data_IF_669676174614
#
_entry.id   IF_669676174614
#
_cell.length_a   1.000
_cell.length_b   1.000
_cell.length_c   1.000
_cell.angle_alpha   90.00
_cell.angle_beta   90.00
_cell.angle_gamma   90.00
#
_symmetry.space_group_name_H-M   'P 1'
#
loop_
_entity.id
_entity.type
_entity.pdbx_description
1 polymer ?
#
# COMPACT_ATOMS: atom_id res chain seq x y z
N UNK A 1 28.01 30.36 -20.47
CA UNK A 1 28.54 29.23 -20.07
C UNK A 1 30.14 29.42 -20.20
N UNK A 2 30.90 29.25 -19.54
CA UNK A 2 32.57 29.57 -20.00
C UNK A 2 32.74 27.95 -19.53
N UNK A 3 33.02 27.25 -20.77
CA UNK A 3 33.77 25.60 -20.75
C UNK A 3 34.83 25.76 -20.62
N UNK A 4 35.77 25.19 -19.39
CA UNK A 4 36.54 25.22 -19.40
C UNK A 4 37.37 23.96 -18.34
N UNK A 5 38.29 22.77 -18.99
CA UNK A 5 38.85 21.79 -18.53
C UNK A 5 39.30 21.95 -17.16
N UNK A 6 39.41 20.78 -16.35
CA UNK A 6 39.50 20.78 -15.11
C UNK A 6 40.51 21.68 -14.50
N UNK A 7 41.95 21.03 -15.16
CA UNK A 7 43.34 22.27 -15.05
C UNK A 7 42.95 23.65 -15.35
N UNK A 8 42.35 24.46 -15.91
CA UNK A 8 41.77 26.00 -16.10
C UNK A 8 41.44 26.00 -15.43
N UNK A 9 40.50 25.75 -14.90
CA UNK A 9 39.29 25.93 -13.45
C UNK A 9 39.85 25.77 -12.33
N UNK A 10 40.67 24.76 -12.01
CA UNK A 10 41.59 24.80 -10.77
C UNK A 10 42.86 25.97 -10.44
N UNK A 11 43.23 25.82 -11.97
CA UNK A 11 44.80 26.97 -11.62
C UNK A 11 44.14 28.57 -12.00
N UNK A 12 42.98 28.61 -12.30
CA UNK A 12 41.61 29.92 -12.77
C UNK A 12 42.68 30.84 -13.76
N UNK A 13 43.17 29.72 -14.81
CA UNK A 13 43.80 30.04 -16.12
C UNK A 13 42.19 30.31 -17.15
N UNK A 14 42.48 31.06 -17.89
CA UNK A 14 42.46 31.26 -18.79
C UNK A 14 42.05 30.36 -20.52
N UNK A 15 40.69 29.26 -20.57
CA UNK A 15 40.72 28.02 -21.42
C UNK A 15 40.81 27.89 -22.90
N UNK A 16 41.43 28.57 -23.52
CA UNK A 16 41.31 28.78 -24.76
C UNK A 16 41.50 27.19 -25.67
N UNK A 17 40.37 26.82 -26.18
CA UNK A 17 40.01 25.56 -26.94
C UNK A 17 40.23 25.32 -28.46
N UNK A 18 41.74 24.93 -28.52
CA UNK A 18 41.68 24.14 -30.02
C UNK A 18 40.41 23.09 -30.45
N UNK A 19 40.16 23.73 -31.48
CA UNK A 19 38.83 22.51 -31.87
C UNK A 19 39.26 21.43 -32.50
N UNK A 20 40.23 21.71 -33.22
CA UNK A 20 41.55 20.84 -34.00
C UNK A 20 41.89 19.78 -33.32
N UNK A 21 42.57 20.19 -31.89
CA UNK A 21 42.96 18.69 -31.52
C UNK A 21 42.40 18.49 -30.58
N UNK A 22 40.94 19.13 -29.75
CA UNK A 22 40.02 18.89 -29.34
C UNK A 22 40.86 18.93 -27.61
N UNK A 23 41.72 19.94 -27.39
CA UNK A 23 42.72 20.10 -26.33
C UNK A 23 42.91 21.43 -26.01
N UNK A 24 42.94 22.59 -25.08
CA UNK A 24 43.18 23.66 -24.32
C UNK A 24 44.91 23.98 -24.80
N UNK A 25 44.78 25.27 -25.53
CA UNK A 25 46.25 25.71 -25.35
C UNK A 25 46.91 25.52 -24.32
N UNK A 26 46.69 25.81 -23.35
CA UNK A 26 47.31 25.66 -21.95
C UNK A 26 48.11 23.97 -21.70
N UNK A 27 47.05 23.14 -22.06
CA UNK A 27 47.13 21.77 -22.07
C UNK A 27 47.84 21.04 -23.16
N UNK A 28 48.02 21.89 -24.40
CA UNK A 28 49.17 21.28 -25.53
C UNK A 28 50.49 21.79 -24.98
N UNK A 29 50.55 23.71 -24.30
CA UNK A 29 51.74 23.22 -24.13
C UNK A 29 52.45 23.00 -23.19
N UNK A 30 51.78 21.79 -22.49
CA UNK A 30 52.94 21.53 -21.37
C UNK A 30 52.34 19.72 -21.48
N UNK A 31 52.32 19.62 -22.81
CA UNK A 31 51.61 17.67 -22.96
C UNK A 31 50.76 17.20 -21.50
N UNK A 32 49.93 18.17 -20.93
CA UNK A 32 48.92 17.33 -20.07
C UNK A 32 47.77 16.82 -20.48
N UNK A 33 47.08 15.56 -20.09
CA UNK A 33 45.44 15.16 -20.39
C UNK A 33 44.72 16.87 -20.50
N UNK A 34 43.65 16.93 -20.98
CA UNK A 34 42.51 18.19 -21.48
C UNK A 34 41.45 17.10 -21.02
N UNK A 35 40.66 17.31 -19.73
CA UNK A 35 39.54 17.05 -19.69
C UNK A 35 38.27 18.19 -20.27
N UNK A 36 38.55 18.34 -21.37
CA UNK A 36 37.65 18.99 -22.07
C UNK A 36 36.63 18.26 -22.79
N UNK A 37 37.05 16.89 -23.17
CA UNK A 37 35.95 16.32 -23.98
C UNK A 37 36.18 14.84 -23.16
N UNK A 38 34.75 14.60 -22.74
CA UNK A 38 34.39 13.30 -22.17
C UNK A 38 34.95 12.18 -23.67
N UNK A 39 35.84 10.98 -23.44
CA UNK A 39 36.30 10.09 -24.44
C UNK A 39 34.80 9.29 -24.85
N UNK A 40 34.80 8.46 -25.94
CA UNK A 40 33.25 8.10 -26.60
C UNK A 40 33.24 6.83 -25.79
N UNK A 41 34.06 6.18 -24.87
CA UNK A 41 34.13 4.77 -24.29
C UNK A 41 32.80 5.17 -23.12
N UNK A 42 33.33 6.67 -22.28
CA UNK A 42 32.69 6.71 -21.48
C UNK A 42 31.24 7.04 -21.19
N UNK A 43 30.78 7.67 -22.70
CA UNK A 43 29.80 8.09 -23.67
C UNK A 43 29.10 6.98 -23.93
N UNK A 44 29.84 5.63 -24.17
CA UNK A 44 28.99 4.75 -24.93
C UNK A 44 28.36 3.62 -23.40
N UNK A 45 29.20 4.06 -22.46
CA UNK A 45 28.96 3.48 -21.18
C UNK A 45 27.52 4.75 -20.48
N UNK A 46 27.45 5.37 -20.31
CA UNK A 46 26.29 5.79 -20.08
C UNK A 46 25.11 5.68 -21.17
N UNK A 47 25.50 5.53 -21.74
CA UNK A 47 24.19 5.23 -23.09
C UNK A 47 23.40 3.77 -22.66
N UNK A 48 24.91 2.75 -23.22
CA UNK A 48 24.08 1.34 -22.13
C UNK A 48 23.35 1.17 -20.96
N UNK A 49 23.84 1.81 -19.90
CA UNK A 49 22.91 2.44 -18.72
C UNK A 49 21.78 2.94 -18.80
N UNK A 50 21.64 3.52 -19.60
CA UNK A 50 20.52 4.45 -19.92
C UNK A 50 19.58 3.39 -20.22
N UNK A 51 20.12 2.26 -21.41
CA UNK A 51 18.67 1.40 -22.05
C UNK A 51 18.89 0.60 -21.33
N UNK A 52 19.51 0.42 -20.39
CA UNK A 52 19.47 -1.12 -19.17
C UNK A 52 17.97 -0.25 -18.20
N UNK A 53 18.86 0.77 -17.60
CA UNK A 53 17.45 1.55 -16.65
C UNK A 53 15.71 1.59 -17.67
N UNK A 54 15.93 1.55 -18.90
CA UNK A 54 14.90 2.08 -19.51
C UNK A 54 14.09 0.99 -19.66
N UNK A 55 14.65 -0.50 -19.98
CA UNK A 55 14.19 -1.79 -19.95
C UNK A 55 13.79 -2.37 -18.25
N UNK A 56 14.33 -2.16 -17.72
CA UNK A 56 14.27 -2.18 -15.93
C UNK A 56 12.77 -0.96 -15.45
N UNK A 57 12.79 -0.03 -15.91
CA UNK A 57 11.46 0.43 -15.94
C UNK A 57 10.20 0.21 -16.58
N UNK A 58 10.50 -0.22 -17.97
CA UNK A 58 9.19 -0.96 -18.51
C UNK A 58 8.83 -2.45 -17.92
N UNK A 59 9.72 -3.13 -17.29
CA UNK A 59 9.41 -4.33 -16.48
C UNK A 59 9.18 -3.76 -15.28
N UNK A 60 9.54 -3.09 -14.97
CA UNK A 60 8.46 -1.98 -13.26
C UNK A 60 7.75 -1.56 -13.73
N UNK A 61 6.79 -1.16 -14.51
CA UNK A 61 5.56 -0.59 -15.21
C UNK A 61 4.23 -1.93 -15.66
N UNK A 62 5.04 -2.76 -16.20
CA UNK A 62 4.25 -3.85 -16.21
C UNK A 62 3.78 -4.64 -15.31
N UNK A 63 4.66 -4.84 -14.24
CA UNK A 63 4.07 -5.52 -13.11
C UNK A 63 3.28 -4.33 -11.95
N UNK A 64 3.61 -3.47 -12.05
CA UNK A 64 2.63 -2.14 -11.65
C UNK A 64 1.15 -1.93 -12.09
N UNK A 65 0.96 -2.38 -13.44
CA UNK A 65 0.11 -2.70 -14.17
C UNK A 65 -0.89 -3.66 -13.90
N UNK A 66 -0.04 -4.71 -14.17
CA UNK A 66 -0.62 -6.58 -13.22
C UNK A 66 -0.85 -5.95 -11.78
N UNK A 67 -0.33 -5.43 -11.12
CA UNK A 67 -0.89 -5.52 -9.61
C UNK A 67 -1.99 -4.10 -9.49
N UNK A 68 -1.71 -2.99 -10.17
CA UNK A 68 -3.14 -1.91 -9.97
C UNK A 68 -4.92 -2.86 -10.53
N UNK A 69 -4.53 -3.76 -11.61
CA UNK A 69 -5.72 -4.47 -11.98
C UNK A 69 -6.17 -5.71 -10.61
N UNK A 70 -5.44 -6.02 -10.12
CA UNK A 70 -5.59 -6.79 -9.24
C UNK A 70 -6.17 -5.78 -7.87
N UNK A 71 -5.57 -4.62 -7.59
CA UNK A 71 -6.17 -3.80 -6.49
C UNK A 71 -7.69 -3.38 -7.07
N UNK A 72 -7.44 -2.95 -8.36
CA UNK A 72 -9.18 -2.61 -8.90
C UNK A 72 -10.22 -3.99 -8.27
N UNK A 73 -9.87 -5.12 -9.14
CA UNK A 73 -10.48 -5.95 -8.63
C UNK A 73 -10.92 -6.67 -7.05
N UNK A 74 -10.18 -6.02 -6.40
CA UNK A 74 -10.23 -6.21 -4.91
C UNK A 74 -10.77 -5.01 -4.61
N UNK A 75 -10.81 -3.80 -4.62
CA UNK A 75 -11.99 -2.74 -4.47
C UNK A 75 -13.29 -3.28 -4.89
N UNK A 76 -13.72 -3.84 -5.93
CA UNK A 76 -14.91 -4.45 -6.42
C UNK A 76 -15.37 -5.21 -5.65
N UNK A 77 -15.01 -6.20 -5.21
CA UNK A 77 -15.37 -7.17 -4.24
C UNK A 77 -15.65 -6.43 -3.13
N UNK A 78 -14.69 -5.34 -2.65
CA UNK A 78 -15.56 -4.51 -1.54
C UNK A 78 -16.88 -3.83 -1.36
N UNK A 79 -16.38 -3.46 -2.14
CA UNK A 79 -17.64 -2.08 -2.75
C UNK A 79 -19.13 -3.13 -2.93
N UNK A 80 -19.14 -4.61 -3.46
CA UNK A 80 -20.41 -5.21 -3.43
C UNK A 80 -20.50 -5.74 -1.91
N UNK A 81 -19.18 -6.43 -1.01
CA UNK A 81 -19.58 -6.75 0.74
C UNK A 81 -20.11 -5.36 0.82
N UNK A 82 -19.63 -4.03 1.27
CA UNK A 82 -19.88 -2.90 1.09
C UNK A 82 -21.87 -2.46 1.23
N UNK A 83 -22.29 -2.61 0.22
CA UNK A 83 -23.53 -2.72 -0.71
C UNK A 83 -24.04 -3.54 -0.18
N UNK A 84 -24.07 -5.23 0.38
CA UNK A 84 -24.86 -6.04 1.15
C UNK A 84 -24.88 -5.29 2.94
N UNK A 85 -23.80 -5.22 3.12
CA UNK A 85 -23.73 -4.42 4.63
C UNK A 85 -24.92 -3.54 4.55
N UNK A 86 -24.99 -2.56 3.86
CA UNK A 86 -25.78 -1.50 3.61
C UNK A 86 -27.00 -2.11 3.73
N UNK A 87 -27.66 -3.19 2.97
CA UNK A 87 -28.88 -3.97 2.68
C UNK A 87 -29.37 -4.76 3.90
N UNK A 88 -28.30 -5.60 4.49
CA UNK A 88 -28.81 -5.95 6.14
C UNK A 88 -28.76 -4.67 6.96
N UNK A 89 -28.32 -3.54 6.83
CA UNK A 89 -28.78 -2.37 8.03
C UNK A 89 -30.02 -2.14 7.63
N UNK A 90 -30.18 -1.86 6.38
CA UNK A 90 -31.44 -1.32 5.96
C UNK A 90 -32.87 -2.37 6.68
N UNK A 91 -32.51 -3.71 6.50
CA UNK A 91 -33.93 -4.60 6.85
C UNK A 91 -33.92 -4.85 8.66
N UNK A 92 -32.43 -4.84 9.30
CA UNK A 92 -32.45 -4.83 10.63
C UNK A 92 -33.35 -3.37 11.36
N UNK A 93 -32.83 -2.03 10.90
CA UNK A 93 -33.45 -0.95 10.67
C UNK A 93 -34.94 -0.84 10.66
N UNK A 94 -35.22 -1.90 9.77
CA UNK A 94 -37.30 -1.96 9.41
C UNK A 94 -37.72 -2.83 10.81
N UNK A 95 -36.96 -4.21 10.78
CA UNK A 95 -37.77 -4.98 11.85
C UNK A 95 -37.49 -4.15 13.48
N UNK A 96 -36.76 -3.74 13.85
CA UNK A 96 -36.30 -2.58 15.04
C UNK A 96 -37.78 -1.53 15.12
N UNK A 97 -38.25 -0.96 13.67
CA UNK A 97 -39.15 0.02 13.44
C UNK A 97 -40.39 -0.65 14.12
N UNK A 98 -41.02 -2.01 13.57
CA UNK A 98 -42.01 -3.00 13.53
C UNK A 98 -41.90 -3.39 15.11
N UNK A 99 -41.00 -3.35 15.86
CA UNK A 99 -40.78 -3.82 17.47
C UNK A 99 -41.79 -2.33 17.71
N UNK A 100 -40.24 -1.07 17.88
CA UNK A 100 -41.30 -0.29 18.19
C UNK A 100 -42.31 0.06 18.23
N UNK A 101 -43.45 0.27 17.09
CA UNK A 101 -44.72 0.41 16.80
C UNK A 101 -45.70 -0.71 17.50
N UNK A 102 -45.23 -1.79 17.71
CA UNK A 102 -46.21 -2.82 18.46
C UNK A 102 -45.85 -2.82 20.12
N UNK A 103 -45.09 -2.45 20.58
CA UNK A 103 -44.41 -1.71 21.90
C UNK A 103 -45.08 -0.17 22.44
N UNK A 104 -45.55 0.55 20.99
CA UNK A 104 -46.26 1.56 21.36
C UNK A 104 -47.80 1.31 21.49
N UNK A 105 -48.08 0.47 20.62
CA UNK A 105 -49.74 -0.19 20.41
C UNK A 105 -49.71 -0.54 21.68
N UNK A 106 -49.19 -1.64 22.66
CA UNK A 106 -49.43 -1.92 23.95
C UNK A 106 -48.71 -1.40 25.06
N UNK A 107 -48.34 -0.34 24.83
CA UNK A 107 -48.39 0.74 25.72
C UNK A 107 -49.39 1.55 25.89
N UNK A 108 -50.74 1.54 25.07
CA UNK A 108 -51.73 2.51 24.88
C UNK A 108 -52.37 1.81 25.63
N UNK A 109 -52.50 0.56 26.38
CA UNK A 109 -53.71 -0.35 27.08
C UNK A 109 -53.41 -0.36 28.93
N UNK A 110 -53.90 0.76 29.42
CA UNK A 110 -53.94 0.33 30.79
C UNK A 110 -54.67 -0.58 31.36
N UNK A 111 -54.65 -1.63 31.16
CA UNK A 111 -55.57 -2.38 32.34
C UNK A 111 -54.20 -3.26 32.56
N UNK A 112 -54.42 -3.22 33.82
CA UNK A 112 -53.50 -3.97 35.22
C UNK A 112 -54.11 -5.10 35.56
N UNK A 113 -53.21 -6.57 35.59
CA UNK A 113 -53.32 -6.88 36.51
C UNK A 113 -52.01 -8.25 36.63
N UNK A 114 -51.50 -8.39 37.95
CA UNK A 114 -50.05 -8.97 37.90
C UNK A 114 -49.97 -10.33 38.44
N UNK A 115 -49.52 -11.47 37.66
CA UNK A 115 -49.41 -12.70 37.98
C UNK A 115 -48.78 -13.53 36.99
N UNK A 116 -47.38 -13.87 36.80
CA UNK A 116 -46.59 -14.70 37.48
C UNK A 116 -45.14 -14.49 36.95
N UNK A 117 -44.41 -14.06 37.73
CA UNK A 117 -42.67 -14.47 37.63
C UNK A 117 -42.28 -15.50 37.46
N UNK A 118 -41.61 -16.10 36.45
CA UNK A 118 -41.07 -17.01 36.46
C UNK A 118 -39.84 -17.13 35.19
N UNK A 119 -39.12 -16.38 35.45
CA UNK A 119 -37.36 -16.64 35.62
C UNK A 119 -36.80 -17.06 34.19
N UNK A 120 -36.44 -16.93 33.10
CA UNK A 120 -35.06 -16.83 32.61
C UNK A 120 -34.62 -18.46 32.97
N UNK A 121 -34.09 -19.19 31.75
CA UNK A 121 -32.48 -19.38 31.49
C UNK A 121 -32.84 -20.03 29.64
N UNK A 122 -32.49 -19.50 29.18
CA UNK A 122 -31.55 -20.07 28.04
C UNK A 122 -30.19 -20.27 27.91
N UNK A 123 -29.80 -21.42 28.10
CA UNK A 123 -28.31 -21.43 27.01
C UNK A 123 -28.29 -22.70 25.88
N UNK A 124 -28.28 -22.47 24.94
CA UNK A 124 -28.17 -23.18 23.85
C UNK A 124 -27.13 -22.61 22.53
N UNK A 125 -26.99 -21.56 22.52
CA UNK A 125 -26.11 -20.94 21.51
C UNK A 125 -24.52 -20.91 21.49
N UNK A 126 -23.74 -21.88 22.05
CA UNK A 126 -22.28 -21.81 22.52
C UNK A 126 -21.75 -23.01 21.49
N UNK A 127 -22.73 -23.36 20.27
CA UNK A 127 -21.58 -23.95 19.31
C UNK A 127 -21.47 -23.84 17.70
N UNK A 128 -20.97 -22.34 17.30
CA UNK A 128 -20.13 -22.29 16.19
C UNK A 128 -18.70 -21.63 16.27
N UNK A 129 -17.92 -22.32 16.72
CA UNK A 129 -16.58 -22.15 16.77
C UNK A 129 -15.75 -23.07 15.63
N UNK A 130 -16.37 -23.87 15.11
CA UNK A 130 -15.90 -24.32 13.58
C UNK A 130 -15.91 -23.88 12.01
N UNK A 131 -15.85 -22.76 12.41
CA UNK A 131 -15.72 -21.86 10.62
C UNK A 131 -14.67 -21.53 10.40
N UNK A 132 -13.32 -22.20 10.56
CA UNK A 132 -12.08 -21.86 10.13
C UNK A 132 -11.77 -22.50 9.28
N UNK A 133 -12.50 -21.84 7.91
CA UNK A 133 -12.12 -22.43 7.35
C UNK A 133 -10.67 -22.57 6.36
N UNK A 134 -10.33 -23.77 6.08
CA UNK A 134 -8.37 -24.36 6.28
C UNK A 134 -8.10 -23.61 5.05
N UNK A 135 -9.34 -22.99 4.28
CA UNK A 135 -8.56 -22.44 2.80
C UNK A 135 -7.70 -20.58 2.96
N UNK A 136 -7.74 -20.20 3.91
CA UNK A 136 -6.95 -19.31 4.14
C UNK A 136 -5.81 -19.46 4.38
N UNK A 137 -5.37 -20.45 5.32
CA UNK A 137 -3.75 -21.01 5.61
C UNK A 137 -2.66 -21.72 4.54
N UNK A 138 -3.65 -22.36 3.34
CA UNK A 138 -3.11 -23.12 1.99
C UNK A 138 -3.17 -21.51 1.22
N UNK A 139 -4.07 -20.71 1.31
CA UNK A 139 -4.04 -19.58 0.22
C UNK A 139 -1.98 -18.92 0.74
N UNK A 140 -2.10 -18.65 1.79
CA UNK A 140 -0.91 -18.35 2.49
C UNK A 140 0.62 -18.75 2.52
N UNK A 141 0.67 -20.25 2.59
CA UNK A 141 1.76 -21.19 2.23
C UNK A 141 1.57 -21.26 0.74
N UNK A 142 0.97 -21.10 -0.56
CA UNK A 142 1.35 -20.79 -1.79
C UNK A 142 2.24 -19.58 -2.15
N UNK A 143 1.77 -18.60 -1.26
CA UNK A 143 2.71 -17.17 -1.65
C UNK A 143 4.11 -17.39 -0.88
N UNK A 144 4.58 -18.23 -0.41
CA UNK A 144 5.85 -18.50 0.02
C UNK A 144 6.40 -19.97 0.36
N UNK A 145 6.87 -20.37 -0.64
CA UNK A 145 7.52 -21.76 -0.54
C UNK A 145 9.19 -21.46 -0.28
N UNK A 146 9.39 -21.97 0.85
CA UNK A 146 10.42 -22.39 1.67
C UNK A 146 11.50 -20.87 1.76
N UNK A 147 11.81 -20.86 3.12
CA UNK A 147 12.76 -20.03 3.43
C UNK A 147 13.07 -19.36 5.11
N UNK A 148 13.83 -19.82 6.36
CA UNK A 148 14.02 -20.05 7.38
C UNK A 148 14.34 -18.02 8.01
N UNK A 149 13.11 -17.60 8.17
CA UNK A 149 13.32 -15.65 8.72
C UNK A 149 12.92 -16.00 10.14
N UNK A 150 13.32 -16.02 11.08
CA UNK A 150 13.36 -15.84 12.48
C UNK A 150 12.27 -14.75 12.64
N UNK A 151 11.29 -14.98 13.60
CA UNK A 151 11.41 -14.14 14.58
C UNK A 151 11.85 -12.56 14.79
N UNK A 152 10.94 -11.45 14.08
CA UNK A 152 10.81 -10.34 14.46
C UNK A 152 9.90 -9.28 13.95
N UNK A 153 8.68 -9.02 14.86
CA UNK A 153 8.42 -7.73 14.72
C UNK A 153 6.83 -7.39 13.97
N UNK A 154 5.79 -8.45 13.76
CA UNK A 154 4.75 -8.03 13.28
C UNK A 154 3.79 -7.28 14.67
N UNK A 155 4.44 -6.08 15.29
CA UNK A 155 3.03 -5.68 16.04
C UNK A 155 2.56 -3.94 15.59
N UNK A 156 1.47 -4.52 14.79
CA UNK A 156 1.12 -3.52 14.28
C UNK A 156 -0.43 -3.47 14.43
N UNK A 157 -0.96 -2.84 15.50
CA UNK A 157 -2.02 -1.87 14.92
C UNK A 157 -3.34 -2.58 15.42
N UNK A 158 -3.69 -2.84 16.66
CA UNK A 158 -4.65 -3.00 17.54
C UNK A 158 -4.97 -1.42 17.85
N UNK A 159 -5.30 -0.39 17.09
CA UNK A 159 -5.95 0.37 17.88
C UNK A 159 -6.79 1.33 16.95
N UNK A 160 -7.88 1.65 17.81
CA UNK A 160 -9.48 1.84 17.96
C UNK A 160 -10.51 0.65 17.91
N UNK A 161 -11.07 0.84 19.11
CA UNK A 161 -11.27 1.52 19.91
C UNK A 161 -12.51 0.65 20.75
N UNK A 162 -12.69 0.44 22.07
CA UNK A 162 -13.38 -0.39 22.61
C UNK A 162 -13.71 0.55 24.30
N UNK A 163 -14.59 1.33 24.29
CA UNK A 163 -14.76 2.41 25.34
C UNK A 163 -16.07 1.98 25.83
N UNK A 164 -15.66 1.08 27.03
CA UNK A 164 -16.58 0.60 27.69
C UNK A 164 -16.50 1.36 28.97
N UNK A 165 -18.47 1.47 28.93
CA UNK A 165 -18.70 2.45 30.00
C UNK A 165 -19.37 1.76 30.70
N UNK A 166 -19.10 1.68 32.02
CA UNK A 166 -20.05 0.19 33.01
C UNK A 166 -21.22 1.21 33.78
N UNK A 167 -21.67 0.33 34.55
CA UNK A 167 -23.28 0.88 35.46
C UNK A 167 -23.10 1.04 36.52
N UNK A 168 -22.90 2.36 37.11
CA UNK A 168 -23.00 2.80 38.64
C UNK A 168 -24.15 1.53 39.84
#
# INVERSE_FOLDING_TARGET
MVFRCKRCDEKNLRCFVDTASGRCAGCISVHAECSLFVPEEEWNKVEEEERAKRLELARAEESAALAASFVARAKRELLEIESQKKKFARRDLAVLKVQDQAQESEGSSTVVDPFVVDSVADPGWSQATDLLDPSFDQLLADLFPEGPFSLFDFKFVFLFGFVAKGPL
#
